data_IF_759288296574
#
_entry.id   IF_759288296574
#
_cell.length_a   1.000
_cell.length_b   1.000
_cell.length_c   1.000
_cell.angle_alpha   90.00
_cell.angle_beta   90.00
_cell.angle_gamma   90.00
#
_symmetry.space_group_name_H-M   'P 1'
#
loop_
_entity.id
_entity.type
_entity.pdbx_description
1 polymer ?
#
# COMPACT_ATOMS: atom_id res chain seq x y z
N UNK A 1 9.30 -13.29 -5.30
CA UNK A 1 9.64 -12.59 -4.32
C UNK A 1 8.67 -11.10 -3.47
N UNK A 2 8.50 -11.44 -2.38
CA UNK A 2 7.01 -10.38 -1.44
C UNK A 2 8.17 -9.65 -0.95
N UNK A 3 8.08 -8.25 -1.15
CA UNK A 3 8.63 -6.68 -0.68
C UNK A 3 7.60 -6.63 0.49
N UNK A 4 7.80 -6.63 1.41
CA UNK A 4 6.97 -5.80 2.73
C UNK A 4 7.35 -4.61 2.91
N UNK A 5 6.14 -4.05 2.99
CA UNK A 5 5.86 -2.86 3.29
C UNK A 5 5.37 -2.26 4.17
N UNK A 6 6.13 -1.00 5.14
CA UNK A 6 5.86 -0.12 6.13
C UNK A 6 5.02 0.77 5.61
N UNK A 7 3.68 1.11 6.14
CA UNK A 7 3.25 2.45 5.84
C UNK A 7 3.93 3.63 6.99
N UNK A 8 3.89 4.53 5.94
CA UNK A 8 4.43 6.26 6.45
C UNK A 8 3.36 6.49 7.56
N UNK A 9 2.11 6.54 5.98
CA UNK A 9 1.49 8.32 6.43
C UNK A 9 0.19 7.67 5.83
N UNK A 10 -1.09 7.21 6.10
CA UNK A 10 -2.29 7.78 5.79
C UNK A 10 -2.99 8.30 6.11
N UNK A 11 -3.53 8.97 4.64
CA UNK A 11 -4.83 9.84 5.06
C UNK A 11 -6.20 9.59 6.19
N UNK A 12 -6.49 9.91 7.19
CA UNK A 12 -7.32 9.89 8.00
C UNK A 12 -8.60 8.67 8.09
N UNK A 13 -9.09 9.04 6.82
CA UNK A 13 -10.44 8.93 5.87
C UNK A 13 -10.19 7.10 6.06
N UNK A 14 -9.36 6.84 5.45
CA UNK A 14 -8.70 5.27 4.93
C UNK A 14 -7.98 4.66 6.43
N UNK A 15 -7.14 5.60 7.46
CA UNK A 15 -6.60 5.10 8.06
C UNK A 15 -7.47 4.14 8.88
N UNK A 16 -9.13 4.45 9.21
CA UNK A 16 -9.74 3.58 9.76
C UNK A 16 -10.08 2.62 9.62
N UNK A 17 -10.58 2.55 8.18
CA UNK A 17 -10.62 1.01 7.36
C UNK A 17 -9.25 0.02 7.81
N UNK A 18 -8.15 0.69 7.64
CA UNK A 18 -6.95 -0.23 7.67
C UNK A 18 -6.50 -0.15 8.89
N UNK A 19 -6.68 0.40 9.95
CA UNK A 19 -6.25 0.38 11.02
C UNK A 19 -5.97 -1.15 12.07
N UNK A 20 -7.00 -2.09 11.44
CA UNK A 20 -6.96 -3.19 11.92
C UNK A 20 -5.99 -4.27 10.99
N UNK A 21 -5.98 -3.57 9.76
CA UNK A 21 -4.90 -4.47 8.91
C UNK A 21 -3.01 -3.97 8.85
N UNK A 22 -2.91 -2.31 9.95
CA UNK A 22 -1.72 -1.69 10.19
C UNK A 22 -0.85 -2.59 10.35
N UNK A 23 -0.91 -3.40 11.49
CA UNK A 23 -0.10 -3.92 12.06
C UNK A 23 0.38 -5.30 11.84
N UNK A 24 -0.66 -5.59 10.58
CA UNK A 24 -0.13 -7.24 9.91
C UNK A 24 0.79 -6.41 8.49
N UNK A 25 1.67 -7.65 8.15
CA UNK A 25 2.50 -7.49 7.09
C UNK A 25 1.56 -7.24 5.58
N UNK A 26 2.01 -6.34 5.45
CA UNK A 26 1.85 -5.75 3.08
C UNK A 26 2.62 -6.11 2.29
N UNK A 27 1.99 -6.67 1.11
CA UNK A 27 2.65 -7.02 -0.16
C UNK A 27 2.33 -6.20 -1.11
N UNK A 28 3.80 -6.16 -1.67
CA UNK A 28 3.50 -5.08 -2.91
C UNK A 28 2.98 -6.30 -4.07
N UNK A 29 2.11 -6.28 -4.53
CA UNK A 29 1.82 -6.99 -5.75
C UNK A 29 1.52 -6.55 -7.38
N UNK A 30 1.86 -5.14 -6.90
CA UNK A 30 1.81 -4.72 -8.46
C UNK A 30 2.08 -2.93 -8.84
N UNK A 31 1.81 -2.52 -9.54
CA UNK A 31 1.28 -1.07 -9.65
C UNK A 31 0.54 -0.75 -10.98
N UNK A 32 -0.61 0.33 -10.37
CA UNK A 32 -1.57 1.29 -11.21
C UNK A 32 -0.98 2.03 -12.07
N UNK A 33 -0.91 2.11 -13.36
CA UNK A 33 -0.51 3.26 -14.05
C UNK A 33 -1.60 4.21 -14.21
N UNK A 34 -1.82 5.61 -14.01
CA UNK A 34 -3.14 6.67 -13.49
C UNK A 34 -2.74 7.65 -15.25
N UNK A 35 -1.48 8.11 -15.01
CA UNK A 35 -0.93 9.04 -16.12
C UNK A 35 0.65 9.12 -17.05
N UNK A 36 0.91 9.64 -18.04
CA UNK A 36 1.75 8.70 -18.63
C UNK A 36 2.87 8.39 -17.64
N UNK A 37 3.19 9.29 -16.92
CA UNK A 37 4.87 8.76 -16.37
C UNK A 37 4.22 8.43 -14.47
N UNK A 38 3.13 8.45 -14.22
CA UNK A 38 3.10 8.04 -12.76
C UNK A 38 1.96 6.45 -12.78
N UNK A 39 3.03 6.08 -11.66
CA UNK A 39 3.06 4.47 -11.30
C UNK A 39 2.64 4.83 -9.64
N UNK A 40 1.53 4.12 -9.51
CA UNK A 40 1.24 3.96 -8.29
C UNK A 40 1.22 2.29 -7.54
N UNK A 41 1.86 2.22 -6.57
CA UNK A 41 1.96 0.97 -6.09
C UNK A 41 0.07 0.45 -5.89
N UNK A 42 0.41 -0.81 -5.60
CA UNK A 42 -0.96 -1.69 -5.14
C UNK A 42 -0.02 -2.36 -4.31
N UNK A 43 -0.85 -2.40 -3.11
CA UNK A 43 -0.42 -3.17 -1.96
C UNK A 43 -1.63 -4.16 -1.59
N UNK A 44 -1.38 -5.44 -1.31
CA UNK A 44 -2.40 -6.10 -0.41
C UNK A 44 -2.17 -6.46 1.30
N UNK A 45 -3.44 -7.04 1.56
CA UNK A 45 -4.03 -6.99 2.81
C UNK A 45 -3.85 -8.02 3.01
N UNK A 46 -3.98 -8.51 4.36
CA UNK A 46 -4.25 -10.06 4.64
C UNK A 46 -5.13 -10.56 4.52
N UNK A 47 -6.40 -9.06 3.65
CA UNK A 47 -7.81 -9.79 3.61
C UNK A 47 -8.11 -10.12 1.82
N UNK A 48 -6.64 -10.09 1.04
CA UNK A 48 -6.50 -10.13 -0.15
C UNK A 48 -7.44 -8.59 -0.64
N UNK A 49 -7.51 -7.99 -0.01
CA UNK A 49 -7.82 -6.74 -0.23
C UNK A 49 -6.88 -5.72 -1.10
N UNK A 50 -6.94 -5.37 -2.17
CA UNK A 50 -5.89 -4.18 -2.62
C UNK A 50 -6.18 -2.67 -2.46
N UNK A 51 -5.37 -2.59 -2.68
CA UNK A 51 -5.48 -0.91 -2.68
C UNK A 51 -3.87 -0.07 -3.68
N UNK A 52 -4.22 0.91 -4.20
CA UNK A 52 -3.19 1.12 -4.88
C UNK A 52 -3.04 3.08 -4.14
N UNK A 53 -2.02 2.94 -3.64
CA UNK A 53 -1.84 3.86 -2.50
C UNK A 53 -0.89 4.73 -3.03
N UNK A 54 -0.60 5.68 -2.75
CA UNK A 54 0.76 6.84 -3.21
C UNK A 54 2.00 6.92 -2.69
N UNK A 55 3.02 7.26 -3.87
CA UNK A 55 4.60 6.33 -2.73
C UNK A 55 4.96 7.32 -1.86
N UNK A 56 4.67 8.42 -1.62
CA UNK A 56 5.00 8.69 -0.62
C UNK A 56 4.01 8.71 0.79
N UNK A 57 3.34 7.99 0.68
CA UNK A 57 2.38 7.14 1.85
C UNK A 57 3.15 5.89 2.57
N UNK A 58 4.04 5.54 1.56
CA UNK A 58 4.33 3.86 2.16
C UNK A 58 6.04 4.09 2.21
N UNK A 59 6.57 2.81 2.70
CA UNK A 59 8.32 2.65 2.52
C UNK A 59 8.28 1.43 2.59
N UNK A 60 8.93 1.37 1.21
CA UNK A 60 8.83 -0.32 0.78
C UNK A 60 10.55 -0.84 1.22
N UNK A 61 10.35 -1.72 1.74
CA UNK A 61 11.33 -2.57 2.42
C UNK A 61 11.88 -3.18 1.56
N UNK A 62 13.03 -3.00 0.70
CA UNK A 62 13.46 -4.29 -0.60
C UNK A 62 14.61 -5.71 0.39
#
# INVERSE_FOLDING_TARGET
MTNLIKIKNIPKNIKLKLIKHFYQDLYLVGYKKIKSNKKLPIIELFNYTRIWILPEEITIKL
#
